data_IF_971400605703
#
_entry.id   IF_971400605703
#
_cell.length_a   1.000
_cell.length_b   1.000
_cell.length_c   1.000
_cell.angle_alpha   90.00
_cell.angle_beta   90.00
_cell.angle_gamma   90.00
#
_symmetry.space_group_name_H-M   'P 1'
#
loop_
_entity.id
_entity.type
_entity.pdbx_description
1 polymer ?
#
# COMPACT_ATOMS: atom_id res chain seq x y z
N UNK A 1 -9.84 19.65 39.09
CA UNK A 1 -11.08 19.47 37.58
C UNK A 1 -10.54 18.65 37.13
N UNK A 2 -10.80 16.98 37.19
CA UNK A 2 -10.22 15.78 37.07
C UNK A 2 -10.91 16.06 35.31
N UNK A 3 -10.09 16.78 33.95
CA UNK A 3 -10.42 16.04 32.63
C UNK A 3 -10.61 14.57 32.19
N UNK A 4 -11.37 13.94 32.34
CA UNK A 4 -11.48 12.59 31.18
C UNK A 4 -11.57 13.19 30.11
N UNK A 5 -11.13 13.27 29.44
CA UNK A 5 -10.82 13.44 27.42
C UNK A 5 -10.97 11.74 27.20
N UNK A 6 -12.35 11.22 26.78
CA UNK A 6 -12.98 10.28 26.13
C UNK A 6 -12.19 10.04 24.56
N UNK A 7 -11.47 9.51 24.68
CA UNK A 7 -10.40 9.64 23.04
C UNK A 7 -11.74 8.28 22.15
N UNK A 8 -12.66 9.90 21.75
CA UNK A 8 -13.21 10.15 19.98
C UNK A 8 -12.80 9.71 19.09
N UNK A 9 -12.41 8.81 19.02
CA UNK A 9 -12.04 8.44 17.47
C UNK A 9 -13.14 8.99 16.38
N UNK A 10 -12.89 9.85 16.04
CA UNK A 10 -13.80 10.61 15.01
C UNK A 10 -13.29 10.00 13.29
N UNK A 11 -14.05 8.64 12.79
CA UNK A 11 -14.06 8.64 11.32
C UNK A 11 -14.26 9.93 10.26
N UNK A 12 -13.23 10.39 9.64
CA UNK A 12 -13.27 11.25 8.44
C UNK A 12 -13.26 10.71 7.04
N UNK A 13 -13.77 10.53 6.45
CA UNK A 13 -14.60 10.00 5.07
C UNK A 13 -13.28 10.58 3.70
N UNK A 14 -12.29 10.43 4.52
CA UNK A 14 -10.91 10.82 3.60
C UNK A 14 -10.23 9.12 3.51
N UNK A 15 -9.86 8.82 2.08
CA UNK A 15 -9.31 7.51 2.10
C UNK A 15 -7.93 7.73 2.30
N UNK A 16 -7.38 7.40 3.43
CA UNK A 16 -6.23 7.53 4.45
C UNK A 16 -5.74 6.54 4.40
N UNK A 17 -4.58 5.98 3.82
CA UNK A 17 -3.95 4.58 3.68
C UNK A 17 -3.52 4.93 5.54
N UNK A 18 -3.74 4.91 6.27
CA UNK A 18 -3.03 4.26 7.75
C UNK A 18 -3.29 3.03 8.02
N UNK A 19 -3.00 2.31 8.23
CA UNK A 19 -3.00 0.55 8.45
C UNK A 19 -3.53 1.05 9.93
N UNK A 20 -4.92 0.65 10.09
CA UNK A 20 -5.82 1.14 11.03
C UNK A 20 -4.79 0.23 12.65
N UNK A 21 -3.62 0.67 13.54
CA UNK A 21 -2.81 -0.03 14.47
C UNK A 21 -3.38 0.04 15.85
N UNK A 22 -4.53 0.55 15.68
CA UNK A 22 -5.25 1.27 16.94
C UNK A 22 -5.66 0.24 17.27
N UNK A 23 -6.42 -1.26 16.68
CA UNK A 23 -6.68 -2.38 17.36
C UNK A 23 -5.14 -3.07 17.60
N UNK A 24 -4.24 -2.85 17.15
CA UNK A 24 -2.48 -3.81 17.49
C UNK A 24 -2.47 -3.33 19.06
N UNK A 25 -2.32 -1.90 19.15
CA UNK A 25 -1.49 -1.16 20.78
C UNK A 25 -2.98 -1.39 21.77
N UNK A 26 -4.14 -1.87 21.24
CA UNK A 26 -4.97 -1.81 22.44
C UNK A 26 -5.09 -3.49 23.58
N UNK A 27 -5.10 -2.82 24.71
CA UNK A 27 -4.45 -3.46 26.22
C UNK A 27 -5.44 -5.03 25.95
N UNK A 28 -6.73 -5.06 25.74
CA UNK A 28 -7.34 -5.96 25.80
C UNK A 28 -7.20 -7.01 24.62
N UNK A 29 -6.28 -7.84 24.66
CA UNK A 29 -6.11 -9.28 23.88
C UNK A 29 -7.45 -10.04 23.22
N UNK A 30 -8.31 -10.11 24.18
CA UNK A 30 -9.27 -10.72 23.73
C UNK A 30 -10.43 -10.13 23.04
N UNK A 31 -10.35 -9.04 22.65
CA UNK A 31 -10.73 -8.07 21.91
C UNK A 31 -11.08 -8.95 20.08
N UNK A 32 -11.76 -9.30 19.51
CA UNK A 32 -12.28 -10.08 18.31
C UNK A 32 -11.22 -9.32 17.35
N UNK A 33 -11.34 -7.83 17.37
CA UNK A 33 -10.70 -6.30 16.65
C UNK A 33 -9.30 -6.46 16.85
N UNK A 34 -8.94 -6.68 17.88
CA UNK A 34 -7.50 -6.79 18.28
C UNK A 34 -7.05 -7.77 17.50
N UNK A 35 -7.73 -9.50 17.52
CA UNK A 35 -6.96 -10.74 17.27
C UNK A 35 -6.78 -10.63 15.49
N UNK A 36 -8.03 -9.86 14.78
CA UNK A 36 -8.39 -10.15 13.30
C UNK A 36 -7.28 -8.62 12.79
N UNK A 37 -6.90 -7.90 13.79
CA UNK A 37 -5.93 -6.71 12.81
C UNK A 37 -4.29 -7.91 13.45
N UNK A 38 -3.92 -8.29 14.39
CA UNK A 38 -2.66 -9.13 14.46
C UNK A 38 -2.74 -9.90 13.09
N UNK A 39 -3.75 -11.02 13.08
CA UNK A 39 -3.83 -11.80 11.93
C UNK A 39 -3.51 -11.48 10.77
N UNK A 40 -3.87 -10.00 10.22
CA UNK A 40 -3.68 -9.38 9.04
C UNK A 40 -2.39 -8.94 9.19
N UNK A 41 -1.74 -8.11 10.20
CA UNK A 41 -0.46 -8.13 10.06
C UNK A 41 0.74 -9.37 10.05
N UNK A 42 0.50 -10.46 10.94
CA UNK A 42 1.09 -11.58 11.08
C UNK A 42 0.74 -12.34 9.36
N UNK A 43 -0.01 -12.17 8.11
CA UNK A 43 -0.12 -12.70 7.40
C UNK A 43 0.82 -11.75 6.12
N UNK A 44 0.47 -10.21 6.61
CA UNK A 44 1.30 -9.95 5.37
C UNK A 44 2.66 -10.17 5.36
N UNK A 45 3.09 -10.14 6.70
CA UNK A 45 4.43 -10.51 6.91
C UNK A 45 4.80 -11.67 6.59
N UNK A 46 3.87 -12.71 6.14
CA UNK A 46 3.78 -14.21 5.98
C UNK A 46 3.70 -14.41 4.17
N UNK A 47 2.90 -13.41 3.57
CA UNK A 47 3.13 -13.18 2.32
C UNK A 47 4.38 -12.95 1.88
N UNK A 48 4.82 -11.98 2.09
CA UNK A 48 6.71 -11.01 2.17
C UNK A 48 7.30 -11.94 2.08
N UNK A 49 7.49 -12.53 3.08
CA UNK A 49 8.43 -13.97 3.24
C UNK A 49 8.35 -15.18 1.88
N UNK A 50 6.98 -15.56 1.93
CA UNK A 50 6.65 -16.45 1.27
C UNK A 50 7.00 -16.07 -0.40
N UNK A 51 6.61 -15.00 -1.11
CA UNK A 51 7.23 -14.02 -1.92
C UNK A 51 8.24 -13.97 -2.20
N UNK A 52 9.31 -13.74 -1.12
CA UNK A 52 10.91 -13.17 -1.17
C UNK A 52 11.23 -14.52 -1.83
N UNK A 53 10.92 -15.95 -0.42
CA UNK A 53 11.94 -16.94 -0.41
C UNK A 53 11.12 -17.72 -2.22
N UNK A 54 9.89 -17.50 -2.92
CA UNK A 54 9.66 -18.54 -3.67
C UNK A 54 9.89 -17.23 -5.09
N UNK A 55 10.57 -16.28 -5.01
CA UNK A 55 11.61 -15.38 -6.08
C UNK A 55 12.73 -16.18 -5.93
N UNK A 56 13.27 -16.51 -5.05
CA UNK A 56 14.58 -17.04 -4.71
C UNK A 56 14.38 -18.34 -5.31
N UNK A 57 13.81 -18.85 -4.93
CA UNK A 57 13.57 -20.68 -5.24
C UNK A 57 13.05 -20.59 -6.86
N UNK A 58 12.20 -19.96 -7.24
CA UNK A 58 11.45 -20.24 -8.00
C UNK A 58 12.27 -19.00 -9.34
N UNK A 59 13.82 -18.70 -9.21
CA UNK A 59 14.40 -18.29 -9.82
C UNK A 59 13.37 -16.75 -10.51
N UNK A 60 12.22 -16.57 -9.97
CA UNK A 60 11.41 -15.69 -10.74
C UNK A 60 11.93 -14.24 -10.67
N UNK A 61 11.97 -13.42 -11.73
CA UNK A 61 12.36 -11.82 -12.03
C UNK A 61 11.09 -11.05 -11.36
N UNK A 62 9.81 -11.82 -11.55
CA UNK A 62 8.33 -11.48 -11.15
C UNK A 62 8.11 -11.25 -9.87
N UNK A 63 8.27 -12.44 -9.03
CA UNK A 63 7.97 -12.99 -8.26
C UNK A 63 8.90 -12.32 -6.96
N UNK A 64 10.00 -11.79 -7.65
CA UNK A 64 11.74 -11.17 -6.81
C UNK A 64 10.75 -9.69 -6.44
N UNK A 65 10.30 -9.25 -8.18
CA UNK A 65 10.21 -7.78 -7.83
C UNK A 65 8.71 -7.37 -6.75
N UNK A 66 7.98 -8.46 -6.64
CA UNK A 66 6.33 -8.33 -6.23
C UNK A 66 6.97 -8.74 -4.47
N UNK A 67 8.50 -9.02 -4.33
CA UNK A 67 8.76 -9.24 -2.81
C UNK A 67 9.30 -8.54 -2.65
N UNK A 68 10.05 -7.41 -3.27
CA UNK A 68 10.48 -6.44 -2.82
C UNK A 68 9.44 -5.66 -2.42
N UNK A 69 8.40 -5.32 -3.49
CA UNK A 69 6.62 -4.09 -3.13
C UNK A 69 6.46 -4.77 -1.66
N UNK A 70 6.42 -6.03 -1.45
CA UNK A 70 5.67 -6.17 -0.20
C UNK A 70 6.76 -6.52 1.20
N UNK A 71 8.05 -6.31 0.78
CA UNK A 71 8.48 -5.59 1.70
C UNK A 71 8.75 -4.41 2.41
N UNK A 72 8.36 -2.84 1.19
CA UNK A 72 8.20 -1.87 0.88
C UNK A 72 7.11 -1.33 1.97
N UNK A 73 5.73 -2.19 1.56
CA UNK A 73 4.63 -2.08 2.26
C UNK A 73 4.95 -2.83 3.99
N UNK A 74 5.85 -3.80 4.26
CA UNK A 74 5.61 -4.13 5.54
C UNK A 74 6.69 -3.20 6.18
N UNK A 75 7.34 -2.22 5.42
CA UNK A 75 8.42 -1.27 6.34
C UNK A 75 7.64 -0.82 6.19
N UNK A 76 6.51 -0.41 5.97
CA UNK A 76 5.41 1.07 6.00
C UNK A 76 4.22 0.20 7.14
N UNK A 77 3.89 -0.66 7.18
CA UNK A 77 3.29 -1.32 8.19
C UNK A 77 3.96 -1.01 9.71
N UNK A 78 5.15 -1.55 9.65
CA UNK A 78 6.16 -1.18 11.00
C UNK A 78 6.69 0.41 11.17
N UNK A 79 6.66 0.80 9.91
CA UNK A 79 6.78 2.77 10.58
C UNK A 79 5.63 2.76 11.50
N UNK A 80 4.09 2.54 10.59
CA UNK A 80 3.19 3.07 11.14
C UNK A 80 3.10 2.72 12.34
N UNK A 81 3.52 1.07 12.94
CA UNK A 81 3.00 0.53 13.81
C UNK A 81 3.48 1.63 15.03
N UNK A 82 5.11 1.54 14.46
CA UNK A 82 6.32 2.10 15.63
C UNK A 82 5.65 3.65 15.78
N UNK A 83 5.35 4.17 15.21
CA UNK A 83 5.03 5.86 14.92
C UNK A 83 3.31 5.64 16.12
N UNK A 84 2.18 5.11 15.79
CA UNK A 84 1.25 4.84 16.86
C UNK A 84 1.48 4.63 17.85
N UNK A 85 2.49 3.27 18.33
CA UNK A 85 2.67 3.16 19.53
C UNK A 85 3.76 3.84 20.19
N UNK A 86 4.52 5.53 19.75
CA UNK A 86 5.42 6.23 20.25
C UNK A 86 4.29 7.80 20.53
N UNK A 87 3.04 7.61 19.82
CA UNK A 87 2.31 8.61 20.21
C UNK A 87 1.56 8.41 21.35
N UNK A 88 1.37 7.67 21.42
CA UNK A 88 0.09 6.50 22.61
C UNK A 88 1.07 7.36 23.75
N UNK A 89 2.00 7.43 24.02
CA UNK A 89 2.91 7.84 25.03
C UNK A 89 2.26 9.18 26.09
N UNK A 90 2.03 8.43 27.44
CA UNK A 90 2.12 10.09 28.62
C UNK A 90 2.73 11.15 27.91
N UNK A 91 2.30 12.52 28.18
CA UNK A 91 2.83 13.65 27.93
C UNK A 91 4.31 13.91 29.09
N UNK A 92 5.48 14.11 28.91
CA UNK A 92 6.41 14.84 29.47
C UNK A 92 6.96 15.96 29.48
N UNK A 93 7.54 16.65 30.40
CA UNK A 93 7.97 18.31 30.55
C UNK A 93 8.67 18.03 29.67
N UNK A 94 9.30 18.07 28.92
CA UNK A 94 9.38 18.45 27.25
C UNK A 94 8.42 18.65 26.02
N UNK A 95 7.75 17.31 26.66
CA UNK A 95 6.65 17.46 25.26
C UNK A 95 5.16 18.01 25.97
N UNK A 96 4.81 18.15 26.44
CA UNK A 96 3.45 19.08 27.37
C UNK A 96 2.21 18.97 26.67
N UNK A 97 2.02 18.99 25.77
CA UNK A 97 0.74 18.51 24.34
C UNK A 97 1.42 17.32 23.90
N UNK A 98 1.80 16.35 24.44
CA UNK A 98 2.16 14.73 24.12
C UNK A 98 2.87 14.38 23.01
N UNK A 99 2.52 13.64 22.47
CA UNK A 99 3.49 12.64 21.18
C UNK A 99 2.34 12.83 19.97
N UNK A 100 1.65 13.47 20.06
CA UNK A 100 0.43 12.99 18.90
C UNK A 100 0.97 13.32 17.55
N UNK A 101 1.43 14.56 17.17
CA UNK A 101 2.68 14.86 16.25
C UNK A 101 3.53 13.89 15.75
N UNK A 102 3.79 13.19 16.23
CA UNK A 102 4.97 11.72 15.50
C UNK A 102 4.02 10.81 14.38
N UNK A 103 2.36 10.72 14.64
CA UNK A 103 1.81 9.72 14.03
C UNK A 103 1.89 10.83 12.77
N UNK A 104 1.26 11.75 12.75
CA UNK A 104 1.31 12.72 11.55
C UNK A 104 2.85 12.91 10.75
N UNK A 105 4.14 12.86 11.71
CA UNK A 105 5.65 12.56 11.43
C UNK A 105 5.48 11.48 10.55
N UNK A 106 5.06 10.33 11.06
CA UNK A 106 4.95 9.03 10.43
C UNK A 106 3.94 8.86 9.21
N UNK A 107 3.19 9.15 9.03
CA UNK A 107 2.19 9.27 7.70
C UNK A 107 2.68 10.07 6.80
N UNK A 108 3.45 11.28 7.13
CA UNK A 108 4.25 11.73 6.19
C UNK A 108 5.20 10.91 5.87
N UNK A 109 5.53 10.31 6.32
CA UNK A 109 6.89 9.24 5.57
C UNK A 109 6.69 8.09 4.80
N UNK A 110 5.34 7.41 5.36
CA UNK A 110 4.67 6.72 4.87
C UNK A 110 4.17 6.45 3.69
N UNK A 111 3.31 8.27 3.60
CA UNK A 111 3.29 8.72 2.09
C UNK A 111 4.01 9.40 0.77
N UNK A 112 5.61 9.64 1.74
CA UNK A 112 5.98 10.07 0.71
C UNK A 112 6.85 8.73 -0.21
N UNK A 113 7.11 7.46 0.76
CA UNK A 113 7.23 6.17 -0.03
C UNK A 113 6.11 5.94 -0.76
N UNK A 114 4.98 6.13 -0.80
CA UNK A 114 3.76 5.60 -1.49
C UNK A 114 4.00 6.55 -2.91
N UNK A 115 4.02 7.79 -2.59
CA UNK A 115 4.09 8.75 -3.35
C UNK A 115 5.03 8.94 -4.50
N UNK A 116 6.20 8.05 -4.18
CA UNK A 116 7.34 8.00 -5.04
C UNK A 116 7.02 6.70 -5.81
N UNK A 117 6.72 5.71 -5.04
CA UNK A 117 6.42 4.01 -6.08
C UNK A 117 5.39 4.63 -7.04
N UNK A 118 4.62 5.48 -6.23
CA UNK A 118 3.01 5.37 -7.09
C UNK A 118 3.94 5.96 -8.45
N UNK A 119 4.29 7.30 -8.40
CA UNK A 119 5.14 8.24 -9.42
C UNK A 119 5.85 7.49 -10.20
N UNK A 120 6.61 6.88 -9.65
CA UNK A 120 7.70 5.76 -10.34
C UNK A 120 7.04 4.62 -11.60
N UNK A 121 6.20 3.93 -10.74
CA UNK A 121 5.41 3.31 -11.87
C UNK A 121 4.48 4.20 -12.96
N UNK A 122 4.08 4.99 -12.99
CA UNK A 122 3.02 5.63 -13.80
C UNK A 122 3.91 6.27 -14.91
N UNK A 123 5.63 6.98 -14.25
CA UNK A 123 6.30 7.46 -15.27
C UNK A 123 7.45 5.89 -16.12
N UNK A 124 7.60 4.59 -15.46
CA UNK A 124 7.83 3.53 -16.42
C UNK A 124 6.41 3.34 -17.21
N UNK A 125 5.06 3.33 -16.94
CA UNK A 125 3.92 2.97 -18.03
C UNK A 125 4.12 4.12 -18.88
N UNK A 126 4.35 5.08 -18.49
CA UNK A 126 4.23 6.29 -20.05
C UNK A 126 5.37 5.73 -20.67
N UNK A 127 6.55 5.56 -20.20
CA UNK A 127 7.80 5.22 -21.01
C UNK A 127 7.78 3.77 -21.94
N UNK A 128 7.21 2.79 -21.60
CA UNK A 128 6.57 1.69 -21.87
C UNK A 128 5.39 2.05 -23.50
N UNK A 129 4.81 2.99 -22.55
CA UNK A 129 3.42 3.47 -23.68
C UNK A 129 4.59 4.21 -25.06
N UNK A 130 5.13 5.01 -24.56
CA UNK A 130 6.13 6.18 -25.69
C UNK A 130 7.22 4.85 -26.39
N UNK A 131 7.38 4.22 -26.09
CA UNK A 131 8.18 3.43 -26.88
C UNK A 131 7.24 2.35 -27.88
N UNK A 132 6.03 1.82 -27.18
CA UNK A 132 5.40 1.02 -28.18
C UNK A 132 4.81 1.95 -29.14
N UNK A 133 4.12 2.94 -29.42
CA UNK A 133 3.32 3.74 -30.16
C UNK A 133 4.38 5.13 -30.72
N UNK A 134 5.48 5.61 -30.31
CA UNK A 134 6.44 6.85 -31.05
C UNK A 134 8.15 6.09 -30.35
N UNK A 135 8.53 5.24 -30.84
CA UNK A 135 9.96 4.75 -30.65
C UNK A 135 11.05 5.85 -31.16
N UNK A 136 10.74 6.84 -32.00
CA UNK A 136 12.10 7.43 -32.58
C UNK A 136 12.06 8.87 -31.33
N UNK A 137 10.81 9.21 -30.80
CA UNK A 137 10.67 9.96 -29.65
C UNK A 137 11.46 9.32 -28.49
N UNK A 138 10.87 8.47 -28.13
CA UNK A 138 11.85 7.33 -26.87
C UNK A 138 13.16 7.32 -27.04
N UNK A 139 13.85 7.16 -28.36
CA UNK A 139 15.38 7.15 -28.31
C UNK A 139 16.20 8.60 -28.19
N UNK A 140 14.87 9.77 -28.25
CA UNK A 140 15.54 10.96 -27.97
C UNK A 140 15.60 11.14 -26.23
N UNK A 141 14.67 11.01 -25.99
CA UNK A 141 14.28 10.90 -24.63
C UNK A 141 15.05 10.25 -23.67
N UNK A 142 15.31 8.78 -24.57
CA UNK A 142 16.95 8.20 -23.59
C UNK A 142 18.16 8.84 -23.53
N UNK A 143 18.24 9.63 -24.93
CA UNK A 143 19.79 10.38 -24.86
C UNK A 143 19.70 12.08 -23.68
N UNK A 144 18.64 12.30 -23.82
CA UNK A 144 18.42 13.45 -22.78
C UNK A 144 18.99 13.36 -21.22
N UNK A 145 19.22 12.16 -20.71
CA UNK A 145 19.63 12.05 -19.52
C UNK A 145 19.00 12.20 -18.23
N UNK A 146 17.50 12.64 -18.58
CA UNK A 146 16.37 12.60 -18.04
C UNK A 146 15.93 11.34 -17.04
N UNK A 147 16.25 10.28 -18.11
CA UNK A 147 16.03 9.13 -17.56
C UNK A 147 17.17 8.21 -17.58
N UNK A 148 18.38 8.53 -17.65
CA UNK A 148 20.07 8.10 -17.62
C UNK A 148 19.90 6.96 -16.61
N UNK A 149 20.58 5.49 -17.31
CA UNK A 149 20.36 4.75 -16.96
C UNK A 149 19.64 4.08 -15.39
N UNK A 150 18.58 3.27 -15.78
CA UNK A 150 17.25 3.21 -15.14
C UNK A 150 17.78 2.11 -14.51
N UNK A 151 18.59 2.44 -13.12
CA UNK A 151 18.48 1.12 -12.23
C UNK A 151 16.73 0.52 -12.46
N UNK A 152 16.86 -0.80 -13.02
CA UNK A 152 15.56 -1.53 -13.18
C UNK A 152 14.86 -2.24 -12.03
N UNK A 153 14.85 -1.04 -11.15
CA UNK A 153 13.42 -1.11 -10.22
C UNK A 153 12.27 -1.21 -10.44
N UNK A 154 11.67 -2.11 -12.31
CA UNK A 154 10.54 -2.21 -12.40
C UNK A 154 9.48 -2.44 -11.37
N UNK A 155 8.70 -1.52 -10.97
CA UNK A 155 7.35 -1.75 -9.90
C UNK A 155 6.45 -1.86 -10.92
N UNK A 156 6.23 -2.94 -11.91
CA UNK A 156 5.70 -3.68 -12.08
C UNK A 156 4.78 -4.43 -11.26
N UNK A 157 3.29 -4.12 -10.79
CA UNK A 157 2.49 -5.09 -10.01
C UNK A 157 2.40 -6.12 -11.25
N UNK A 158 3.46 -6.82 -12.29
CA UNK A 158 3.44 -7.44 -13.36
C UNK A 158 4.26 -9.00 -12.92
N UNK A 159 3.38 -9.50 -12.87
CA UNK A 159 3.45 -10.59 -13.47
C UNK A 159 4.33 -10.44 -15.07
N UNK A 160 4.96 -9.89 -15.34
CA UNK A 160 5.61 -9.36 -16.44
C UNK A 160 6.76 -10.70 -17.10
N UNK A 161 6.94 -11.41 -17.88
CA UNK A 161 7.01 -11.49 -19.12
C UNK A 161 8.83 -12.02 -19.05
N UNK A 162 9.07 -12.51 -18.53
CA UNK A 162 10.02 -14.13 -18.95
C UNK A 162 10.26 -15.37 -17.95
N UNK A 163 9.51 -16.26 -18.39
CA UNK A 163 9.65 -17.61 -18.18
C UNK A 163 8.59 -17.54 -16.85
N UNK A 164 7.33 -17.66 -17.26
CA UNK A 164 6.19 -17.28 -16.02
C UNK A 164 6.33 -18.87 -15.35
N UNK A 165 7.01 -19.44 -14.40
CA UNK A 165 6.94 -20.64 -13.51
C UNK A 165 5.53 -20.86 -13.35
N UNK A 166 5.05 -21.73 -13.39
CA UNK A 166 3.69 -22.00 -13.25
C UNK A 166 3.46 -21.73 -11.49
N UNK A 167 4.55 -22.12 -10.72
CA UNK A 167 4.61 -22.50 -9.31
C UNK A 167 5.04 -20.77 -8.69
N UNK A 168 5.31 -19.57 -9.39
CA UNK A 168 5.16 -18.48 -8.87
C UNK A 168 3.67 -18.00 -8.90
N UNK A 169 3.30 -18.40 -10.54
CA UNK A 169 1.48 -17.56 -10.66
C UNK A 169 0.98 -18.18 -9.36
N UNK A 170 0.98 -19.30 -8.56
CA UNK A 170 0.21 -19.68 -8.26
C UNK A 170 0.37 -19.19 -6.73
N UNK A 171 1.56 -19.01 -6.01
CA UNK A 171 1.62 -17.82 -5.02
C UNK A 171 1.46 -16.55 -5.23
N UNK A 172 1.77 -16.34 -6.07
CA UNK A 172 0.73 -14.51 -6.61
C UNK A 172 -1.02 -15.31 -6.29
N UNK A 173 -1.19 -16.06 -7.21
CA UNK A 173 -2.86 -16.17 -7.13
C UNK A 173 -3.23 -16.50 -5.46
N UNK A 174 -2.26 -17.08 -4.62
CA UNK A 174 -2.68 -17.82 -3.36
C UNK A 174 -2.56 -16.18 -2.65
N UNK A 175 -1.69 -15.12 -2.45
CA UNK A 175 -1.98 -13.75 -2.04
C UNK A 175 -3.35 -13.49 -2.14
N UNK A 176 -3.82 -13.18 -3.49
CA UNK A 176 -4.75 -12.31 -3.85
C UNK A 176 -6.35 -13.00 -2.80
N UNK A 177 -6.15 -14.68 -3.25
CA UNK A 177 -7.10 -15.05 -2.25
C UNK A 177 -7.40 -14.81 -0.65
N UNK A 178 -6.06 -14.93 -0.57
CA UNK A 178 -5.61 -14.83 1.20
C UNK A 178 -5.93 -12.78 1.05
N UNK A 179 -5.76 -12.68 0.86
CA UNK A 179 -6.50 -10.48 0.64
C UNK A 179 -8.19 -10.70 0.93
N UNK A 180 -8.38 -11.28 -0.15
CA UNK A 180 -9.59 -11.40 -0.55
C UNK A 180 -10.74 -12.26 1.09
N UNK A 181 -9.74 -13.24 1.26
CA UNK A 181 -10.15 -13.64 2.53
C UNK A 181 -10.08 -13.25 4.14
N UNK A 182 -8.81 -12.05 3.82
CA UNK A 182 -8.75 -11.12 5.03
C UNK A 182 -9.76 -10.10 5.11
N UNK A 183 -10.08 -9.81 3.56
CA UNK A 183 -11.31 -8.36 3.66
C UNK A 183 -12.44 -9.32 4.35
N UNK A 184 -13.28 -10.41 3.88
CA UNK A 184 -14.16 -10.70 4.61
C UNK A 184 -14.20 -11.11 6.25
N UNK A 185 -13.11 -11.84 6.78
CA UNK A 185 -12.91 -11.99 8.17
C UNK A 185 -12.83 -11.06 8.68
N UNK A 186 -12.08 -9.08 8.51
CA UNK A 186 -12.30 -8.47 9.15
C UNK A 186 -13.78 -7.54 8.92
N UNK A 187 -14.07 -7.71 8.01
CA UNK A 187 -15.43 -6.91 7.53
C UNK A 187 -15.97 -7.86 8.42
N UNK A 188 -16.66 -9.07 8.57
CA UNK A 188 -17.43 -9.53 9.63
C UNK A 188 -17.45 -9.24 11.09
N UNK A 189 -16.38 -8.58 11.63
CA UNK A 189 -16.01 -8.68 12.51
C UNK A 189 -15.77 -6.76 12.62
N UNK A 190 -15.65 -5.80 11.62
CA UNK A 190 -16.39 -4.52 11.94
C UNK A 190 -17.62 -4.36 12.32
N UNK A 191 -18.42 -5.82 11.23
CA UNK A 191 -20.01 -4.81 11.62
C UNK A 191 -20.46 -5.54 12.68
N UNK A 192 -20.04 -6.55 12.90
CA UNK A 192 -20.35 -7.36 14.32
C UNK A 192 -20.20 -6.04 15.54
N UNK A 193 -18.97 -5.42 15.32
CA UNK A 193 -18.38 -3.94 16.46
C UNK A 193 -18.81 -2.84 16.12
N UNK A 194 -19.77 -2.72 14.91
CA UNK A 194 -20.18 -1.15 14.52
C UNK A 194 -18.76 -0.72 14.53
N UNK A 195 -17.64 -0.91 14.11
CA UNK A 195 -16.42 -0.18 13.69
C UNK A 195 -16.43 0.21 12.50
N UNK A 196 -16.44 1.68 12.80
CA UNK A 196 -15.59 2.42 11.35
C UNK A 196 -13.97 1.75 10.99
N UNK A 197 -13.43 2.04 12.02
CA UNK A 197 -12.11 1.72 11.73
C UNK A 197 -11.91 0.37 11.52
N UNK A 198 -12.43 -0.47 12.19
CA UNK A 198 -12.47 -1.95 11.56
C UNK A 198 -12.84 -2.21 9.79
N UNK A 199 -13.93 -1.59 9.56
CA UNK A 199 -14.33 -1.14 8.39
C UNK A 199 -13.39 -0.32 7.38
N UNK A 200 -13.05 0.69 7.66
CA UNK A 200 -12.18 1.00 6.84
C UNK A 200 -10.76 0.41 6.52
N UNK A 201 -10.37 -0.23 7.47
CA UNK A 201 -9.20 -1.25 7.56
C UNK A 201 -9.39 -2.68 6.18
N UNK A 202 -10.95 -3.40 6.72
CA UNK A 202 -11.52 -4.08 5.10
C UNK A 202 -11.22 -3.73 4.20
N UNK A 203 -12.08 -2.28 3.60
CA UNK A 203 -11.77 -1.78 2.32
C UNK A 203 -10.62 -1.53 1.95
N UNK A 204 -9.71 -1.10 3.35
CA UNK A 204 -7.98 -1.24 2.21
C UNK A 204 -7.44 -2.26 2.22
N UNK A 205 -7.98 -3.59 2.73
CA UNK A 205 -7.50 -5.37 2.11
C UNK A 205 -8.00 -5.74 0.47
N UNK A 206 -9.53 -4.78 0.55
CA UNK A 206 -9.97 -5.06 -0.95
C UNK A 206 -9.49 -4.08 -1.67
N UNK A 207 -9.12 -2.80 -1.11
CA UNK A 207 -8.63 -2.37 -2.56
C UNK A 207 -7.29 -2.75 -3.02
N UNK A 208 -6.24 -3.48 -2.32
CA UNK A 208 -5.41 -4.29 -2.98
C UNK A 208 -5.35 -5.39 -3.36
N UNK A 209 -6.45 -6.20 -2.77
CA UNK A 209 -7.22 -7.36 -3.78
C UNK A 209 -7.10 -7.13 -5.32
N UNK A 210 -8.32 -5.48 -5.85
CA UNK A 210 -8.73 -5.00 -6.33
C UNK A 210 -7.34 -5.07 -7.46
N UNK A 211 -6.60 -4.24 -7.32
CA UNK A 211 -5.19 -3.67 -7.89
C UNK A 211 -4.64 -5.01 -8.34
N UNK A 212 -4.52 -6.07 -7.61
CA UNK A 212 -4.03 -7.46 -7.80
C UNK A 212 -4.32 -8.22 -8.92
N UNK A 213 -5.67 -7.77 -9.03
CA UNK A 213 -6.76 -8.86 -9.98
C UNK A 213 -6.60 -7.84 -11.17
N UNK A 214 -6.97 -6.41 -11.32
CA UNK A 214 -6.87 -5.27 -12.84
C UNK A 214 -5.42 -5.62 -12.81
N UNK A 215 -4.46 -5.84 -12.32
CA UNK A 215 -3.08 -6.45 -12.82
C UNK A 215 -2.86 -7.64 -13.68
N UNK A 216 -3.87 -8.68 -13.07
CA UNK A 216 -3.97 -9.87 -13.52
C UNK A 216 -4.54 -10.59 -14.43
N UNK A 217 -5.60 -9.38 -14.83
CA UNK A 217 -6.61 -9.08 -16.10
C UNK A 217 -5.82 -8.54 -16.75
N UNK A 218 -5.27 -7.87 -16.84
CA UNK A 218 -4.62 -6.44 -17.86
C UNK A 218 -3.42 -7.54 -18.48
N UNK A 219 -2.54 -8.29 -17.87
CA UNK A 219 -1.46 -9.47 -18.27
C UNK A 219 -2.03 -10.84 -18.74
N UNK A 220 -3.20 -11.03 -18.58
CA UNK A 220 -4.13 -12.11 -19.04
C UNK A 220 -4.11 -11.62 -20.51
N UNK A 221 -5.09 -10.72 -20.41
CA UNK A 221 -5.67 -10.04 -21.56
C UNK A 221 -4.54 -9.43 -22.53
N UNK A 222 -3.43 -9.08 -21.94
CA UNK A 222 -2.53 -9.00 -22.99
C UNK A 222 -1.60 -10.52 -23.57
N UNK A 223 -1.76 -10.94 -23.18
CA UNK A 223 -0.99 -12.46 -23.57
C UNK A 223 -2.05 -13.47 -24.62
N UNK A 224 -3.22 -13.13 -24.35
CA UNK A 224 -3.86 -14.27 -25.31
C UNK A 224 -4.73 -13.27 -26.71
N UNK A 225 -4.54 -11.66 -26.34
CA UNK A 225 -4.76 -10.70 -27.55
C UNK A 225 -3.50 -10.19 -27.99
N UNK A 226 -2.99 -10.84 -28.95
CA UNK A 226 -1.26 -10.46 -29.96
C UNK A 226 -1.40 -9.17 -29.89
N UNK A 227 -2.37 -8.16 -30.20
CA UNK A 227 -2.43 -6.88 -30.55
C UNK A 227 -2.70 -5.90 -29.83
N UNK A 228 -2.80 -6.30 -27.98
CA UNK A 228 -3.14 -5.59 -27.03
C UNK A 228 -2.02 -5.66 -25.81
N UNK A 229 -0.83 -5.69 -26.64
CA UNK A 229 0.27 -5.36 -25.60
C UNK A 229 0.32 -4.11 -25.13
N UNK A 230 -0.42 -2.81 -25.65
CA UNK A 230 -0.38 -1.40 -24.94
C UNK A 230 -1.15 -1.71 -23.40
N UNK A 231 -1.91 -2.63 -23.24
CA UNK A 231 -2.63 -3.00 -22.57
C UNK A 231 -2.36 -2.93 -20.86
N UNK A 232 -0.99 -3.35 -20.46
CA UNK A 232 -0.14 -3.90 -20.14
C UNK A 232 0.60 -2.51 -19.62
N UNK A 233 1.00 -1.82 -19.98
CA UNK A 233 1.51 -0.19 -19.35
C UNK A 233 0.35 0.50 -19.28
N UNK A 234 -1.12 0.28 -19.59
CA UNK A 234 -2.09 1.06 -19.27
C UNK A 234 -2.90 0.87 -18.36
N UNK A 235 -2.71 -0.72 -17.82
CA UNK A 235 -3.33 -1.10 -16.68
C UNK A 235 -2.29 -0.38 -15.30
N UNK A 236 -0.56 -0.53 -15.93
CA UNK A 236 0.07 0.07 -14.96
C UNK A 236 0.00 1.90 -14.50
N UNK A 237 -0.52 2.37 -15.78
CA UNK A 237 -1.20 4.19 -15.28
C UNK A 237 -1.80 4.17 -14.41
N UNK A 238 -3.10 3.17 -14.83
CA UNK A 238 -4.66 3.03 -13.93
C UNK A 238 -3.88 2.86 -12.44
N UNK A 239 -3.12 2.05 -11.79
CA UNK A 239 -2.65 1.27 -10.52
C UNK A 239 -1.71 2.73 -10.11
N UNK A 240 -0.88 3.24 -11.12
CA UNK A 240 0.06 4.59 -10.30
C UNK A 240 -1.08 5.41 -10.03
N UNK A 241 -2.23 5.69 -11.06
CA UNK A 241 -3.27 7.32 -10.80
C UNK A 241 -3.47 6.49 -9.57
N UNK A 242 -3.93 5.68 -8.80
CA UNK A 242 -4.93 5.17 -7.80
C UNK A 242 -3.87 5.07 -6.45
N UNK A 243 -2.52 4.97 -6.59
CA UNK A 243 -1.20 5.12 -5.57
C UNK A 243 -0.90 6.34 -5.59
N UNK A 244 -1.13 7.75 -6.48
CA UNK A 244 -0.48 8.71 -6.53
C UNK A 244 -1.63 9.88 -5.42
N UNK A 245 -3.12 9.43 -5.93
CA UNK A 245 -4.06 10.02 -5.31
C UNK A 245 -4.24 9.93 -3.76
N UNK A 246 -4.00 8.16 -4.21
CA UNK A 246 -4.28 7.86 -1.93
C UNK A 246 -2.47 8.93 -1.72
N UNK A 247 -1.88 8.57 -1.98
CA UNK A 247 -0.38 9.35 -1.50
C UNK A 247 -0.68 10.35 -1.05
N UNK A 248 -1.49 11.59 -1.97
CA UNK A 248 -1.46 12.83 -1.99
C UNK A 248 -1.96 13.33 -0.94
N UNK A 249 -3.45 12.34 -0.68
CA UNK A 249 -4.29 12.56 0.00
C UNK A 249 -3.81 12.66 1.37
N UNK A 250 -2.76 11.75 1.86
CA UNK A 250 -2.14 11.54 3.18
C UNK A 250 -1.19 12.55 3.26
N UNK A 251 -0.38 12.79 2.03
CA UNK A 251 0.43 13.70 2.32
C UNK A 251 -0.21 14.58 2.42
N UNK A 252 -1.02 15.90 2.11
CA UNK A 252 -2.34 16.49 2.07
C UNK A 252 -2.23 16.59 3.53
N UNK A 253 -2.99 15.33 4.30
CA UNK A 253 -3.70 15.73 5.50
C UNK A 253 -2.58 15.63 6.79
N UNK A 254 -1.44 15.01 6.70
CA UNK A 254 -0.25 14.95 7.27
C UNK A 254 0.53 16.21 7.31
N UNK A 255 0.66 17.18 6.69
CA UNK A 255 1.17 18.48 6.63
C UNK A 255 0.58 19.39 7.09
N UNK A 256 -1.25 19.04 6.83
CA UNK A 256 -2.32 20.14 7.73
C UNK A 256 -2.11 19.44 8.95
N UNK A 257 -2.25 18.32 9.75
CA UNK A 257 -2.13 18.25 11.02
C UNK A 257 -0.92 18.98 11.52
N UNK A 258 0.52 18.70 10.94
CA UNK A 258 1.64 19.22 11.22
C UNK A 258 1.61 20.71 11.41
N UNK A 259 0.92 21.44 10.31
CA UNK A 259 0.87 23.15 10.29
C UNK A 259 -0.46 23.42 11.35
N UNK A 260 -1.13 22.37 12.28
CA UNK A 260 -1.83 22.47 12.84
C UNK A 260 -3.31 23.57 12.71
N UNK A 261 -3.94 22.93 11.48
CA UNK A 261 -4.75 23.24 10.54
C UNK A 261 -5.94 23.61 11.17
N UNK A 262 -6.80 23.37 12.02
CA UNK A 262 -8.48 23.10 12.82
C UNK A 262 -8.96 22.77 11.88
N UNK A 263 -9.58 21.65 12.34
CA UNK A 263 -10.95 21.12 11.82
C UNK A 263 -11.97 21.44 11.20
N UNK A 264 -12.30 21.73 10.22
CA UNK A 264 -13.56 22.34 9.87
C UNK A 264 -14.80 21.90 10.62
N UNK A 265 -15.44 22.95 11.34
CA UNK A 265 -17.01 22.61 11.84
C UNK A 265 -17.66 22.24 11.13
N UNK A 266 -17.73 20.88 10.99
CA UNK A 266 -19.36 20.43 10.36
C UNK A 266 -20.13 19.34 11.23
#
# INVERSE_FOLDING_TARGET
MEQTRGHFGHSHHGHHHHHDTTYLTSTDKNDAGVRITRVGLFVNLGMAIAKGIGGYVFNSKALSADAIHSLTDLISDFTTLATVSYSLRSPTTRFPTGYGKIESLGALGVSGILLSGGIMIGLQAVMALTQQFFPDIAHILSHIGIFGHGHSHSHSHGVEGMGVNINAAWLAAGSIIIKEWLYRATMKIAKEKRSSVLASNAYHHRVDSLTAVVALATITASHFLSNAAWLDPVGGLVISGMIVQAGYGNTKAALLELADVSIEDD
#
